data_IF_114631653547
#
_entry.id   IF_114631653547
#
_cell.length_a   1.000
_cell.length_b   1.000
_cell.length_c   1.000
_cell.angle_alpha   90.00
_cell.angle_beta   90.00
_cell.angle_gamma   90.00
#
_symmetry.space_group_name_H-M   'P 1'
#
loop_
_entity.id
_entity.type
_entity.pdbx_description
1 polymer ?
#
# COMPACT_ATOMS: atom_id res chain seq x y z
N UNK A 1 -21.10 -15.83 0.16
CA UNK A 1 -21.98 -15.66 -1.02
C UNK A 1 -20.63 -14.63 -1.75
N UNK A 2 -20.15 -15.23 -2.79
CA UNK A 2 -19.22 -14.05 -3.19
C UNK A 2 -19.76 -12.82 -4.09
N UNK A 3 -20.54 -12.02 -3.30
CA UNK A 3 -20.71 -10.69 -3.96
C UNK A 3 -19.96 -10.42 -5.37
N UNK A 4 -20.86 -10.32 -6.74
CA UNK A 4 -20.07 -10.04 -7.98
C UNK A 4 -19.00 -9.01 -7.74
N UNK A 5 -17.82 -9.37 -7.75
CA UNK A 5 -16.60 -8.13 -7.97
C UNK A 5 -16.97 -7.60 -9.43
N UNK A 6 -17.23 -6.14 -8.91
CA UNK A 6 -17.30 -5.38 -9.63
C UNK A 6 -16.35 -5.26 -10.64
N UNK A 7 -17.02 -5.08 -12.05
CA UNK A 7 -15.99 -5.67 -13.14
C UNK A 7 -14.96 -4.27 -13.28
N UNK A 8 -13.84 -4.33 -13.32
CA UNK A 8 -13.16 -3.45 -13.71
C UNK A 8 -12.15 -3.50 -15.15
N UNK A 9 -12.59 -1.85 -15.82
CA UNK A 9 -12.45 -1.84 -17.40
C UNK A 9 -10.73 -2.28 -17.01
N UNK A 10 -10.15 -2.72 -18.42
CA UNK A 10 -8.89 -2.80 -18.56
C UNK A 10 -8.13 -1.23 -18.70
N UNK A 11 -8.66 -0.52 -19.53
CA UNK A 11 -8.03 0.46 -19.70
C UNK A 11 -9.28 1.82 -19.53
N UNK A 12 -8.87 2.55 -18.50
CA UNK A 12 -10.04 3.82 -18.58
C UNK A 12 -9.32 5.15 -17.98
N UNK A 13 -9.90 6.05 -18.76
CA UNK A 13 -9.81 7.55 -18.22
C UNK A 13 -10.38 7.93 -16.91
N UNK A 14 -9.79 7.94 -15.63
CA UNK A 14 -10.53 8.58 -14.62
C UNK A 14 -10.17 10.10 -14.53
N UNK A 15 -9.54 10.97 -15.05
CA UNK A 15 -9.94 12.03 -14.82
C UNK A 15 -8.44 12.35 -16.09
N UNK A 16 -8.97 13.70 -16.76
CA UNK A 16 -7.84 14.79 -17.65
C UNK A 16 -5.62 14.43 -17.05
N UNK A 17 -6.12 14.03 -16.06
CA UNK A 17 -4.51 13.78 -15.88
C UNK A 17 -4.32 12.17 -15.86
N UNK A 18 -5.43 11.28 -15.21
CA UNK A 18 -5.22 9.90 -14.60
C UNK A 18 -5.70 9.10 -16.06
N UNK A 19 -4.80 7.97 -16.36
CA UNK A 19 -5.43 6.72 -16.88
C UNK A 19 -5.26 6.01 -16.20
N UNK A 20 -5.98 4.44 -15.74
CA UNK A 20 -5.84 3.49 -15.23
C UNK A 20 -5.28 2.66 -16.31
N UNK A 21 -4.36 1.74 -15.80
CA UNK A 21 -4.17 0.27 -16.72
C UNK A 21 -4.28 -1.08 -15.76
N UNK A 22 -5.17 -2.02 -16.07
CA UNK A 22 -4.97 -3.13 -15.18
C UNK A 22 -4.29 -4.18 -15.95
N UNK A 23 -3.64 -4.77 -14.63
CA UNK A 23 -2.40 -5.52 -14.74
C UNK A 23 -2.55 -6.84 -15.45
N UNK A 24 -3.73 -7.37 -15.57
CA UNK A 24 -3.90 -8.38 -16.26
C UNK A 24 -3.57 -9.79 -15.26
N UNK A 25 -4.04 -9.15 -14.12
CA UNK A 25 -2.99 -10.86 -12.64
C UNK A 25 -4.12 -10.92 -12.13
N UNK A 26 -5.33 -11.24 -12.14
CA UNK A 26 -6.38 -11.67 -11.07
C UNK A 26 -6.01 -12.85 -10.21
N UNK A 27 -6.43 -12.53 -8.76
CA UNK A 27 -6.65 -13.28 -7.09
C UNK A 27 -6.99 -12.62 -6.59
N UNK A 28 -6.39 -13.64 -5.65
CA UNK A 28 -6.98 -13.61 -4.21
C UNK A 28 -6.39 -12.30 -3.62
N UNK A 29 -5.37 -11.94 -3.83
CA UNK A 29 -4.73 -10.74 -3.53
C UNK A 29 -4.91 -9.64 -4.10
N UNK A 30 -4.55 -9.85 -5.21
CA UNK A 30 -4.53 -8.77 -6.31
C UNK A 30 -6.36 -8.71 -6.99
N UNK A 31 -6.82 -8.94 -6.37
CA UNK A 31 -8.50 -8.82 -6.91
C UNK A 31 -8.97 -9.08 -8.20
N UNK A 32 -9.14 -8.19 -9.22
CA UNK A 32 -9.37 -7.90 -10.57
C UNK A 32 -8.07 -8.17 -11.55
N UNK A 33 -6.63 -7.78 -10.47
CA UNK A 33 -5.65 -7.31 -10.89
C UNK A 33 -5.34 -6.25 -10.45
N UNK A 34 -3.40 -5.72 -10.60
CA UNK A 34 -2.90 -4.47 -10.30
C UNK A 34 -3.24 -3.63 -11.03
N UNK A 35 -3.95 -2.50 -10.33
CA UNK A 35 -4.24 -0.93 -11.18
C UNK A 35 -2.75 -0.30 -11.23
N UNK A 36 -2.11 -0.28 -12.62
CA UNK A 36 -1.44 0.99 -12.82
C UNK A 36 -1.77 1.92 -13.12
N UNK A 37 -0.84 3.11 -12.93
CA UNK A 37 -1.58 4.69 -13.35
C UNK A 37 -0.60 5.34 -14.61
N UNK A 38 -1.10 5.74 -15.31
CA UNK A 38 -0.31 6.64 -16.13
C UNK A 38 -0.85 8.56 -16.03
N UNK A 39 0.30 9.00 -15.54
CA UNK A 39 0.02 10.50 -14.38
C UNK A 39 0.38 11.43 -15.72
N UNK A 40 -0.44 11.86 -16.74
CA UNK A 40 0.47 13.00 -17.04
C UNK A 40 -0.09 14.38 -17.47
N UNK A 41 0.04 15.46 -17.72
CA UNK A 41 -0.53 16.77 -18.23
C UNK A 41 -1.94 16.53 -19.00
N UNK A 42 -2.35 17.75 -18.75
CA UNK A 42 -4.02 17.31 -19.24
C UNK A 42 -3.58 17.24 -21.12
N UNK A 43 -4.61 17.00 -21.49
CA UNK A 43 -4.48 16.78 -23.12
C UNK A 43 -4.52 18.01 -23.84
N UNK A 44 -3.55 18.60 -24.28
CA UNK A 44 -3.27 19.47 -25.55
C UNK A 44 -4.07 19.79 -26.42
N UNK A 45 -4.70 20.41 -27.58
CA UNK A 45 -5.41 20.52 -28.29
C UNK A 45 -4.52 19.60 -29.52
N UNK A 46 -3.79 20.04 -29.79
CA UNK A 46 -2.81 18.78 -30.41
C UNK A 46 -2.76 17.09 -30.17
N UNK A 47 -3.10 15.64 -30.80
CA UNK A 47 -3.29 15.04 -30.69
C UNK A 47 -1.67 14.24 -31.21
N UNK A 48 -0.82 14.91 -31.54
CA UNK A 48 0.43 14.78 -31.77
C UNK A 48 1.21 14.81 -30.66
N UNK A 49 2.35 13.97 -30.47
CA UNK A 49 4.10 14.19 -29.54
C UNK A 49 4.41 15.38 -29.53
N UNK A 50 3.73 16.43 -29.19
CA UNK A 50 4.65 17.14 -28.81
C UNK A 50 5.39 17.58 -27.58
N UNK A 51 5.40 17.42 -26.72
CA UNK A 51 6.20 16.92 -25.40
C UNK A 51 5.19 16.61 -24.31
N UNK A 52 4.53 15.32 -23.93
CA UNK A 52 3.72 14.88 -23.10
C UNK A 52 4.54 13.53 -22.23
N UNK A 53 5.70 14.06 -21.20
CA UNK A 53 6.06 13.43 -20.33
C UNK A 53 4.94 12.47 -19.22
N UNK A 54 5.01 11.61 -19.14
CA UNK A 54 4.01 10.96 -17.91
C UNK A 54 4.89 10.31 -17.07
N UNK A 55 4.06 9.90 -15.78
CA UNK A 55 4.36 8.96 -14.79
C UNK A 55 4.17 7.67 -14.70
N UNK A 56 4.58 6.57 -14.83
CA UNK A 56 3.68 5.38 -14.63
C UNK A 56 3.92 4.93 -12.98
N UNK A 57 3.01 4.85 -12.63
CA UNK A 57 2.79 4.15 -11.28
C UNK A 57 2.58 2.92 -11.02
N UNK A 58 3.19 2.07 -10.27
CA UNK A 58 3.63 0.81 -10.29
C UNK A 58 3.48 -0.03 -11.74
N UNK A 59 4.03 -1.23 -11.97
CA UNK A 59 4.32 -2.09 -13.27
C UNK A 59 3.24 -3.65 -13.09
N UNK A 60 2.92 -3.61 -12.78
CA UNK A 60 2.28 -5.08 -12.61
C UNK A 60 2.92 -6.16 -12.54
N UNK A 61 2.49 -7.72 -12.71
CA UNK A 61 3.89 -9.04 -11.93
C UNK A 61 4.21 -9.26 -13.08
N UNK A 62 4.13 -8.59 -14.49
CA UNK A 62 4.95 -8.77 -15.86
C UNK A 62 3.98 -9.88 -16.67
N UNK A 63 2.70 -10.25 -16.77
CA UNK A 63 2.17 -10.76 -17.08
C UNK A 63 1.69 -10.58 -18.88
N UNK A 64 1.99 -10.95 -19.91
CA UNK A 64 2.43 -10.64 -21.13
C UNK A 64 1.74 -10.05 -22.06
N UNK A 65 0.07 -10.23 -21.59
CA UNK A 65 -1.17 -9.66 -21.98
C UNK A 65 -1.16 -8.03 -21.63
N UNK A 66 -0.68 -7.42 -20.14
CA UNK A 66 -0.62 -6.26 -20.25
C UNK A 66 0.01 -5.10 -20.97
N UNK A 67 1.19 -5.54 -21.86
CA UNK A 67 2.01 -4.78 -22.49
C UNK A 67 1.23 -4.10 -23.70
N UNK A 68 0.65 -4.67 -24.50
CA UNK A 68 -0.50 -4.13 -25.85
C UNK A 68 -1.60 -3.30 -25.17
N UNK A 69 -1.98 -3.63 -23.51
CA UNK A 69 -2.75 -2.67 -23.32
C UNK A 69 -2.05 -1.13 -22.38
N UNK A 70 -0.58 -1.21 -22.32
CA UNK A 70 0.04 -0.22 -22.06
C UNK A 70 0.27 0.37 -23.55
N UNK A 71 0.83 0.30 -24.33
CA UNK A 71 1.35 0.65 -25.78
C UNK A 71 -0.58 1.50 -26.10
N UNK A 72 -1.40 1.30 -26.13
CA UNK A 72 -2.79 1.63 -26.32
C UNK A 72 -2.72 2.53 -25.50
N UNK A 73 -2.30 2.99 -24.34
CA UNK A 73 -2.91 3.88 -23.18
C UNK A 73 -1.72 4.97 -23.47
N UNK A 74 -0.49 4.84 -24.20
CA UNK A 74 0.60 5.56 -24.47
C UNK A 74 -0.01 6.23 -25.83
N UNK A 75 -0.63 5.15 -26.82
CA UNK A 75 -1.33 5.69 -28.09
C UNK A 75 -2.29 6.87 -27.98
N UNK A 76 -3.13 6.54 -26.82
CA UNK A 76 -3.81 7.39 -25.87
C UNK A 76 -5.67 6.96 -26.24
N UNK A 77 -5.84 5.80 -26.43
CA UNK A 77 -6.75 5.05 -26.60
C UNK A 77 -7.18 4.79 -24.90
N UNK A 78 -8.35 4.54 -24.83
CA UNK A 78 -9.37 4.17 -23.80
C UNK A 78 -10.74 3.36 -23.94
N UNK A 79 -10.87 2.44 -22.96
CA UNK A 79 -12.20 1.34 -23.19
C UNK A 79 -13.54 2.26 -22.54
N UNK A 80 -13.21 3.11 -21.11
CA UNK A 80 -14.11 4.03 -20.72
C UNK A 80 -13.26 5.29 -20.23
N UNK A 81 -14.78 6.27 -20.51
CA UNK A 81 -14.37 7.65 -20.13
C UNK A 81 -15.45 8.04 -18.62
N UNK A 82 -14.53 8.11 -17.90
CA UNK A 82 -15.10 8.48 -16.54
C UNK A 82 -15.29 9.77 -17.06
N UNK A 83 -15.41 10.70 -17.74
CA UNK A 83 -15.53 11.99 -18.23
C UNK A 83 -17.00 12.65 -19.14
N UNK A 84 -17.34 11.26 -19.47
CA UNK A 84 -18.38 11.18 -20.27
C UNK A 84 -19.30 9.98 -19.61
N UNK A 85 -20.85 11.19 -19.67
CA UNK A 85 -21.80 10.24 -18.56
C UNK A 85 -22.62 9.70 -19.64
N UNK A 86 -23.23 8.00 -19.54
CA UNK A 86 -23.64 7.21 -20.31
C UNK A 86 -24.55 7.71 -21.58
N UNK A 87 -24.20 8.29 -22.26
CA UNK A 87 -25.20 8.94 -23.57
C UNK A 87 -24.87 7.51 -24.57
N UNK A 88 -25.91 6.74 -25.01
CA UNK A 88 -26.20 6.07 -26.17
C UNK A 88 -25.72 6.56 -27.05
N UNK A 89 -25.03 6.57 -27.95
CA UNK A 89 -24.35 7.14 -29.34
C UNK A 89 -23.50 6.18 -30.21
N UNK A 90 -24.01 4.77 -31.05
CA UNK A 90 -23.65 4.34 -32.00
C UNK A 90 -23.01 5.80 -33.00
N UNK A 91 -21.38 5.59 -32.34
CA UNK A 91 -20.54 6.59 -33.97
C UNK A 91 -20.25 5.53 -34.92
N UNK A 92 -21.55 5.84 -35.81
CA UNK A 92 -21.30 5.55 -37.55
C UNK A 92 -20.69 7.13 -37.88
N UNK A 93 -20.15 6.85 -38.74
CA UNK A 93 -18.95 7.83 -39.90
C UNK A 93 -18.32 8.08 -39.20
N UNK A 94 -16.63 7.08 -39.05
CA UNK A 94 -15.30 8.07 -39.38
C UNK A 94 -14.83 7.52 -40.62
N UNK A 95 -14.94 8.76 -41.23
CA UNK A 95 -13.65 8.74 -42.31
C UNK A 95 -12.65 8.13 -43.25
N UNK A 96 -12.39 7.94 -43.98
CA UNK A 96 -11.24 6.90 -44.78
C UNK A 96 -9.53 7.88 -44.26
N UNK A 97 -9.73 9.00 -44.17
CA UNK A 97 -8.60 9.77 -43.76
C UNK A 97 -8.18 9.72 -41.90
N UNK A 98 -9.18 9.36 -41.14
CA UNK A 98 -8.15 9.54 -39.70
C UNK A 98 -7.41 8.17 -39.18
N UNK A 99 -7.29 6.88 -40.00
CA UNK A 99 -6.85 5.82 -40.10
C UNK A 99 -5.15 5.82 -39.39
N UNK A 100 -4.60 7.06 -40.04
CA UNK A 100 -3.14 7.59 -40.24
C UNK A 100 -2.44 7.91 -38.76
N UNK A 101 -3.44 8.08 -38.36
CA UNK A 101 -3.49 9.36 -36.69
C UNK A 101 -3.10 8.25 -35.97
N UNK A 102 -3.71 6.95 -36.10
CA UNK A 102 -4.02 6.20 -34.72
C UNK A 102 -2.83 5.41 -33.97
N UNK A 103 -1.45 5.52 -34.71
CA UNK A 103 -0.25 4.50 -34.70
C UNK A 103 0.41 5.78 -33.66
N UNK A 104 0.42 7.02 -33.93
CA UNK A 104 1.25 7.71 -32.99
C UNK A 104 1.08 7.96 -31.46
N UNK A 105 2.06 8.19 -31.05
CA UNK A 105 2.28 7.91 -29.50
C UNK A 105 1.34 9.64 -28.82
N UNK A 106 0.74 8.91 -28.14
CA UNK A 106 0.41 11.12 -27.60
C UNK A 106 1.04 11.28 -26.03
N UNK A 107 1.68 10.26 -25.71
CA UNK A 107 2.23 10.70 -23.93
C UNK A 107 3.64 9.68 -24.17
N UNK A 108 4.71 9.83 -23.17
CA UNK A 108 5.55 8.83 -23.13
C UNK A 108 6.07 9.06 -21.68
N UNK A 109 6.88 7.84 -21.27
CA UNK A 109 7.43 7.41 -19.39
C UNK A 109 8.58 8.17 -19.45
N UNK A 110 8.38 8.93 -18.63
CA UNK A 110 9.72 9.84 -18.04
C UNK A 110 10.06 9.15 -16.88
N UNK A 111 8.99 8.62 -16.13
CA UNK A 111 9.66 8.53 -14.53
C UNK A 111 8.49 7.04 -14.39
N UNK A 112 8.94 5.99 -13.40
CA UNK A 112 8.24 4.74 -13.18
C UNK A 112 8.24 5.24 -12.14
N UNK A 113 7.20 5.39 -10.67
CA UNK A 113 7.28 5.34 -9.46
C UNK A 113 6.64 4.32 -9.04
N UNK A 114 7.10 3.04 -7.73
CA UNK A 114 7.30 1.75 -7.13
C UNK A 114 6.32 2.11 -6.33
N UNK A 115 5.26 1.66 -5.80
CA UNK A 115 4.95 2.48 -4.46
C UNK A 115 5.42 1.67 -3.56
N UNK A 116 6.04 -0.15 -3.90
CA UNK A 116 6.22 -0.98 -2.11
C UNK A 116 7.05 -2.45 -3.82
N UNK A 117 8.03 -2.68 -2.21
CA UNK A 117 8.68 -4.32 -2.89
C UNK A 117 7.52 -5.39 -3.51
N UNK A 118 6.35 -5.30 -3.61
CA UNK A 118 5.55 -7.01 -3.76
C UNK A 118 5.83 -6.98 -5.06
N UNK A 119 6.02 -8.38 -5.35
CA UNK A 119 6.00 -8.72 -7.13
C UNK A 119 5.02 -8.32 -7.98
N UNK A 120 4.10 -8.08 -7.73
CA UNK A 120 2.48 -7.28 -8.35
C UNK A 120 2.99 -6.01 -8.75
N UNK A 121 3.66 -5.07 -7.60
CA UNK A 121 3.94 -3.80 -8.38
C UNK A 121 5.19 -3.35 -8.88
N UNK A 122 6.59 -4.49 -8.87
CA UNK A 122 7.76 -3.97 -9.20
C UNK A 122 7.89 -5.56 -10.58
N UNK A 123 7.51 -6.07 -10.66
CA UNK A 123 8.09 -7.57 -11.58
C UNK A 123 7.62 -7.26 -13.38
N UNK A 124 6.69 -6.42 -13.18
CA UNK A 124 6.46 -5.79 -14.88
C UNK A 124 7.78 -4.93 -15.19
N UNK A 125 8.00 -4.44 -14.61
CA UNK A 125 9.85 -3.98 -15.18
C UNK A 125 10.45 -4.13 -16.29
N UNK A 126 10.75 -5.62 -16.60
CA UNK A 126 11.40 -5.64 -17.98
C UNK A 126 10.60 -5.80 -18.81
N UNK A 127 9.75 -6.35 -18.55
CA UNK A 127 8.71 -6.24 -19.83
C UNK A 127 7.89 -4.65 -20.55
N UNK A 128 8.30 -4.15 -19.78
CA UNK A 128 7.31 -2.48 -19.45
C UNK A 128 9.14 -1.62 -20.14
N UNK A 129 9.71 -1.67 -19.66
CA UNK A 129 10.98 -1.14 -20.58
C UNK A 129 11.66 -2.03 -21.23
N UNK A 130 11.71 -2.66 -22.03
CA UNK A 130 11.70 -3.92 -22.98
C UNK A 130 10.89 -2.81 -24.10
N UNK A 131 9.30 -2.73 -23.66
CA UNK A 131 8.67 -2.24 -24.80
C UNK A 131 8.82 -0.29 -25.12
N UNK A 132 9.50 -0.13 -23.83
CA UNK A 132 9.56 1.78 -23.82
C UNK A 132 11.10 1.68 -24.65
N UNK A 133 11.82 0.99 -24.79
CA UNK A 133 12.86 0.55 -25.59
C UNK A 133 12.74 0.47 -26.80
N UNK A 134 11.86 -0.13 -27.51
CA UNK A 134 11.36 -0.44 -28.71
C UNK A 134 10.25 1.23 -28.88
N UNK A 135 9.88 1.66 -28.36
CA UNK A 135 9.09 2.24 -29.00
C UNK A 135 9.80 4.16 -28.83
N UNK A 136 10.71 3.96 -28.12
CA UNK A 136 11.68 5.40 -28.41
C UNK A 136 12.86 4.96 -29.74
N UNK A 137 12.78 3.68 -30.08
CA UNK A 137 13.56 3.34 -31.03
C UNK A 137 12.80 3.97 -32.57
N UNK A 138 11.26 3.96 -32.18
CA UNK A 138 10.33 3.87 -33.62
C UNK A 138 10.11 5.42 -33.32
N UNK A 139 10.07 6.38 -32.15
CA UNK A 139 9.66 7.25 -31.98
C UNK A 139 10.68 8.32 -33.48
N UNK A 140 9.91 9.38 -34.06
CA UNK A 140 10.21 9.94 -35.14
C UNK A 140 11.02 11.16 -34.20
N UNK A 141 10.79 11.38 -32.81
CA UNK A 141 11.70 12.27 -31.67
C UNK A 141 12.24 11.74 -30.99
N UNK A 142 13.73 12.10 -30.38
CA UNK A 142 14.81 11.77 -29.23
C UNK A 142 13.97 11.75 -27.55
N UNK A 143 13.30 10.35 -27.69
CA UNK A 143 12.81 10.33 -26.06
C UNK A 143 14.06 9.76 -25.25
N UNK A 144 13.92 10.42 -23.90
CA UNK A 144 14.77 9.87 -23.04
C UNK A 144 14.75 8.66 -22.03
N UNK A 145 15.35 7.84 -21.74
CA UNK A 145 15.17 6.49 -21.03
C UNK A 145 14.67 6.80 -19.93
N UNK A 146 13.71 6.20 -19.02
CA UNK A 146 12.66 6.89 -18.00
C UNK A 146 14.13 6.22 -17.03
N UNK A 147 13.21 7.10 -15.67
CA UNK A 147 14.37 7.15 -14.38
C UNK A 147 12.79 6.74 -13.36
N UNK A 148 13.83 5.23 -12.47
CA UNK A 148 12.89 4.74 -11.71
C UNK A 148 13.15 4.92 -10.67
N UNK A 149 11.90 5.14 -10.10
CA UNK A 149 11.87 5.45 -8.06
C UNK A 149 11.36 4.66 -7.45
N UNK A 150 11.93 4.49 -6.33
CA UNK A 150 11.34 3.48 -5.31
C UNK A 150 11.82 4.22 -4.05
N UNK A 151 10.58 4.40 -2.68
CA UNK A 151 10.88 4.64 -1.68
C UNK A 151 12.61 3.01 -0.93
N UNK A 152 13.65 3.89 -0.75
CA UNK A 152 14.83 2.81 -0.71
C UNK A 152 14.52 1.34 0.41
N UNK A 153 14.88 0.25 0.82
CA UNK A 153 14.56 -0.86 1.68
C UNK A 153 15.55 -2.01 1.17
N UNK A 154 16.18 -1.96 2.50
CA UNK A 154 17.46 -2.86 2.40
C UNK A 154 17.66 -4.71 2.10
N UNK A 155 16.60 -5.05 2.22
CA UNK A 155 16.04 -6.04 2.34
C UNK A 155 15.32 -6.70 1.03
N UNK A 156 14.29 -5.63 0.27
CA UNK A 156 14.42 -5.97 -1.06
C UNK A 156 14.87 -5.43 -2.17
N UNK A 157 15.38 -4.40 -1.76
CA UNK A 157 16.34 -3.99 -3.35
C UNK A 157 17.11 -4.58 -3.37
N UNK A 158 18.04 -4.91 -2.95
CA UNK A 158 19.04 -5.85 -3.98
C UNK A 158 18.60 -6.59 -4.50
N UNK A 159 17.90 -7.50 -4.44
CA UNK A 159 17.39 -8.50 -5.78
C UNK A 159 16.79 -7.58 -6.97
N UNK A 160 16.15 -6.48 -6.58
CA UNK A 160 15.63 -5.86 -7.87
C UNK A 160 16.72 -4.76 -8.83
N UNK A 161 17.18 -4.52 -7.64
CA UNK A 161 18.74 -3.88 -8.06
C UNK A 161 19.87 -5.01 -9.13
N UNK A 162 19.61 -6.40 -9.04
CA UNK A 162 20.21 -7.43 -9.38
C UNK A 162 19.57 -7.76 -11.02
N UNK A 163 17.98 -7.42 -10.92
CA UNK A 163 17.37 -7.87 -11.72
C UNK A 163 17.57 -6.28 -12.70
N UNK A 164 17.75 -5.39 -12.48
CA UNK A 164 18.13 -4.06 -13.41
C UNK A 164 19.03 -4.09 -13.81
N UNK A 165 20.22 -4.60 -13.46
CA UNK A 165 21.42 -4.65 -13.86
C UNK A 165 21.66 -5.71 -15.05
N UNK A 166 20.98 -6.77 -14.65
CA UNK A 166 20.51 -7.56 -15.83
C UNK A 166 20.21 -6.93 -17.58
N UNK A 167 19.33 -6.34 -17.12
CA UNK A 167 18.91 -5.47 -18.49
C UNK A 167 19.57 -5.07 -19.64
N UNK A 168 19.43 -4.80 -20.42
CA UNK A 168 19.95 -3.44 -21.55
C UNK A 168 20.65 -2.48 -21.14
N UNK A 169 21.44 -1.97 -21.72
CA UNK A 169 22.11 -1.08 -21.16
C UNK A 169 21.36 0.29 -22.04
N UNK A 170 20.76 1.39 -21.28
CA UNK A 170 20.09 2.62 -22.16
C UNK A 170 18.59 2.27 -22.13
N UNK A 171 18.23 1.33 -21.41
CA UNK A 171 16.84 0.60 -20.87
C UNK A 171 16.26 1.72 -19.71
N UNK A 172 16.90 1.73 -19.17
CA UNK A 172 16.32 3.10 -17.60
C UNK A 172 17.69 4.08 -17.79
N UNK A 173 17.21 5.55 -17.14
CA UNK A 173 18.36 6.51 -16.36
C UNK A 173 18.59 6.61 -14.98
N UNK A 174 19.89 5.91 -14.79
CA UNK A 174 20.37 5.33 -13.42
C UNK A 174 20.60 6.88 -12.57
N UNK A 175 20.40 6.98 -11.64
CA UNK A 175 20.62 7.90 -10.22
C UNK A 175 22.84 7.73 -10.27
N UNK A 176 22.91 9.03 -10.39
CA UNK A 176 24.47 9.13 -10.00
C UNK A 176 24.47 10.51 -9.39
N UNK A 177 24.97 10.57 -8.09
CA UNK A 177 25.25 12.02 -7.18
C UNK A 177 26.86 11.97 -7.62
N UNK A 178 27.33 13.22 -7.81
CA UNK A 178 29.19 13.98 -8.07
C UNK A 178 29.62 12.78 -7.54
N UNK A 179 30.35 11.72 -8.04
CA UNK A 179 31.58 10.91 -7.77
C UNK A 179 31.00 9.63 -6.72
N UNK A 180 29.62 9.13 -6.96
CA UNK A 180 29.11 8.11 -5.80
C UNK A 180 29.39 7.26 -6.98
N UNK A 181 28.84 5.88 -6.68
CA UNK A 181 28.25 4.08 -7.54
C UNK A 181 26.94 4.73 -7.71
N UNK A 182 27.09 4.76 -9.23
CA UNK A 182 25.64 4.57 -9.95
C UNK A 182 24.35 3.36 -9.05
N UNK A 183 23.03 4.00 -8.73
CA UNK A 183 22.77 3.43 -8.31
C UNK A 183 21.49 3.55 -9.71
N UNK A 184 20.72 1.58 -9.78
CA UNK A 184 19.55 1.88 -10.72
C UNK A 184 18.27 2.64 -9.92
N UNK A 185 18.34 2.48 -9.06
CA UNK A 185 16.88 3.40 -8.60
C UNK A 185 17.38 4.79 -7.94
N UNK A 186 16.50 5.53 -8.36
CA UNK A 186 16.15 7.11 -7.88
C UNK A 186 15.51 7.07 -6.48
N UNK A 187 16.60 7.23 -5.64
CA UNK A 187 15.99 7.03 -4.23
C UNK A 187 14.56 8.35 -3.89
N UNK A 188 13.85 7.36 -3.29
CA UNK A 188 12.75 8.83 -2.56
C UNK A 188 12.79 8.78 -0.96
N UNK A 189 11.84 9.80 -1.15
CA UNK A 189 12.00 10.23 0.33
C UNK A 189 10.56 10.66 1.15
N UNK A 190 10.41 10.64 2.02
CA UNK A 190 8.97 11.42 2.75
C UNK A 190 9.32 12.93 2.00
N UNK A 191 8.22 13.19 1.06
CA UNK A 191 7.78 14.90 0.59
C UNK A 191 8.52 14.92 -0.59
N UNK A 192 9.19 13.84 -1.30
CA UNK A 192 9.80 13.79 -2.46
C UNK A 192 8.62 14.38 -3.61
N UNK A 193 9.31 15.40 -4.76
CA UNK A 193 8.45 15.19 -5.64
C UNK A 193 8.18 14.71 -7.30
N UNK A 194 7.89 14.26 -7.45
CA UNK A 194 8.23 13.41 -8.86
C UNK A 194 6.95 14.44 -9.82
N UNK A 195 7.50 15.42 -10.43
CA UNK A 195 6.63 16.14 -11.72
C UNK A 195 6.88 16.00 -12.97
N UNK A 196 5.99 16.03 -13.63
CA UNK A 196 6.28 16.09 -15.06
C UNK A 196 5.44 17.58 -15.71
N UNK A 197 5.87 17.91 -16.57
CA UNK A 197 5.30 19.24 -17.02
C UNK A 197 5.20 19.22 -18.29
N UNK A 198 4.67 19.64 -19.51
CA UNK A 198 4.57 19.87 -20.86
C UNK A 198 5.05 21.13 -21.07
N UNK A 199 4.91 21.92 -22.29
CA UNK A 199 5.91 23.35 -23.20
C UNK A 199 4.80 24.01 -22.57
N UNK A 200 3.31 24.20 -22.39
CA UNK A 200 2.91 25.34 -21.94
C UNK A 200 2.93 25.29 -20.41
N UNK A 201 4.00 24.84 -19.65
CA UNK A 201 4.28 24.79 -18.26
C UNK A 201 3.30 24.39 -17.01
N UNK A 202 1.82 23.50 -17.88
CA UNK A 202 1.55 22.89 -16.82
C UNK A 202 1.97 21.34 -16.99
N UNK A 203 1.55 21.25 -15.76
CA UNK A 203 2.53 20.01 -14.74
C UNK A 203 1.48 19.12 -14.04
N UNK A 204 2.29 18.34 -13.77
CA UNK A 204 1.45 16.81 -12.43
C UNK A 204 2.26 16.61 -11.63
N UNK A 205 2.35 16.31 -10.34
CA UNK A 205 2.98 16.46 -9.43
C UNK A 205 2.48 15.25 -8.81
N UNK A 206 3.18 14.50 -8.19
CA UNK A 206 3.06 13.17 -7.51
C UNK A 206 4.07 13.63 -6.05
N UNK A 207 3.34 13.79 -4.84
CA UNK A 207 4.13 13.79 -3.57
C UNK A 207 4.01 13.15 -3.02
N UNK A 208 5.49 12.16 -2.69
CA UNK A 208 5.54 11.13 -1.76
C UNK A 208 5.31 11.37 -0.34
N UNK A 209 4.11 10.95 0.07
CA UNK A 209 3.80 10.23 1.55
C UNK A 209 4.25 8.89 2.02
N UNK A 210 4.87 8.75 2.84
CA UNK A 210 5.64 7.52 3.30
C UNK A 210 5.16 6.93 4.50
N UNK A 211 4.41 5.61 3.54
CA UNK A 211 3.18 4.97 4.08
C UNK A 211 3.57 3.74 5.00
N UNK A 212 4.94 3.47 5.40
CA UNK A 212 4.63 2.06 5.84
C UNK A 212 3.88 1.24 6.81
N UNK A 213 3.89 0.13 7.21
CA UNK A 213 3.24 -0.87 7.57
C UNK A 213 2.20 -2.21 6.85
N UNK A 214 2.13 -2.18 5.41
CA UNK A 214 1.91 -3.23 4.58
C UNK A 214 3.03 -3.44 4.43
N UNK A 215 4.09 -2.82 3.85
CA UNK A 215 5.40 -3.09 3.70
C UNK A 215 6.41 -1.98 4.71
N UNK A 216 7.51 -2.43 4.44
CA UNK A 216 8.62 -0.90 5.20
C UNK A 216 8.99 0.26 4.41
N UNK A 217 8.70 -0.37 3.27
CA UNK A 217 9.16 0.78 2.17
C UNK A 217 7.84 1.22 1.23
N UNK A 218 6.70 1.09 1.58
CA UNK A 218 5.30 1.59 1.36
C UNK A 218 5.03 2.88 1.10
N UNK A 219 5.04 3.32 0.39
CA UNK A 219 4.48 4.57 -0.35
C UNK A 219 3.06 5.07 -0.95
N UNK A 220 2.55 6.19 -0.45
CA UNK A 220 1.49 6.37 -1.17
C UNK A 220 1.64 7.98 -1.83
N UNK A 221 1.38 8.10 -3.29
CA UNK A 221 1.05 9.47 -4.18
C UNK A 221 0.19 10.21 -4.32
N UNK A 222 0.15 11.64 -3.47
CA UNK A 222 -0.35 12.36 -3.83
C UNK A 222 -0.08 13.19 -4.74
N UNK A 223 -1.73 13.26 -5.62
CA UNK A 223 -1.73 14.11 -6.88
C UNK A 223 -2.36 15.57 -6.33
N UNK A 224 -1.29 16.32 -6.62
CA UNK A 224 -1.94 18.20 -6.47
C UNK A 224 -2.60 18.46 -6.97
N UNK A 225 -2.31 18.57 -7.98
CA UNK A 225 -3.57 19.10 -8.95
C UNK A 225 -5.05 18.80 -8.54
N UNK A 226 -5.34 17.62 -8.26
CA UNK A 226 -6.51 16.83 -8.34
C UNK A 226 -6.94 16.78 -6.44
N UNK A 227 -5.84 16.71 -5.89
CA UNK A 227 -6.09 16.63 -4.25
C UNK A 227 -6.64 15.08 -4.28
N UNK A 228 -5.54 13.86 -4.60
CA UNK A 228 -5.88 12.81 -5.35
C UNK A 228 -5.03 12.02 -4.66
N UNK A 229 -5.56 10.42 -3.54
CA UNK A 229 -4.22 9.81 -3.10
C UNK A 229 -4.17 8.47 -3.90
N UNK A 230 -3.11 8.48 -4.31
CA UNK A 230 -2.92 6.91 -5.18
C UNK A 230 -1.94 6.41 -3.99
N UNK A 231 -3.23 5.08 -3.63
CA UNK A 231 -3.00 4.27 -2.12
C UNK A 231 -1.79 3.24 -2.12
N UNK A 232 -1.57 2.56 -3.18
CA UNK A 232 -0.88 1.42 -3.36
C UNK A 232 -1.52 0.58 -2.75
N UNK A 233 -1.36 -0.36 -1.64
CA UNK A 233 -1.81 -1.80 -1.01
C UNK A 233 -2.07 -1.06 0.04
N UNK A 234 -1.89 0.34 0.64
CA UNK A 234 -2.50 0.54 2.10
C UNK A 234 -4.07 1.03 2.16
N UNK A 235 -4.60 1.22 0.74
CA UNK A 235 -6.43 1.17 1.08
C UNK A 235 -6.87 0.32 0.10
N UNK A 236 -7.28 -0.59 -0.25
CA UNK A 236 -7.89 -1.22 -1.50
C UNK A 236 -9.24 -0.81 -1.74
N UNK A 237 -9.29 -0.81 -2.97
CA UNK A 237 -11.24 -0.34 -3.31
C UNK A 237 -12.08 -1.27 -2.99
N UNK A 238 -12.14 -2.45 -2.87
CA UNK A 238 -12.74 -3.45 -2.35
C UNK A 238 -12.12 -4.33 -0.93
N UNK A 239 -12.92 -4.37 0.01
CA UNK A 239 -12.32 -5.47 0.97
C UNK A 239 -11.29 -4.68 2.13
N UNK A 240 -10.09 -5.49 2.47
CA UNK A 240 -9.27 -4.58 3.14
C UNK A 240 -7.76 -5.39 2.75
N UNK A 241 -6.69 -4.71 3.48
CA UNK A 241 -5.44 -5.01 2.83
C UNK A 241 -4.71 -5.55 4.08
N UNK A 242 -3.80 -6.37 4.01
CA UNK A 242 -2.32 -7.47 5.17
C UNK A 242 -1.38 -6.37 4.88
N UNK A 243 -0.50 -6.62 6.23
CA UNK A 243 0.12 -5.68 6.37
C UNK A 243 1.20 -6.05 7.52
N UNK A 244 2.21 -6.05 7.81
CA UNK A 244 3.81 -6.81 8.29
C UNK A 244 3.50 -6.29 9.92
N UNK A 245 3.00 -4.83 9.95
CA UNK A 245 3.54 -3.91 10.80
C UNK A 245 2.18 -3.11 11.59
N UNK A 246 1.18 -3.01 12.14
CA UNK A 246 -0.13 -2.76 12.54
C UNK A 246 0.05 -1.06 12.84
N UNK A 247 1.27 -0.89 13.66
CA UNK A 247 1.24 0.05 14.17
C UNK A 247 1.97 1.33 13.49
N UNK A 248 2.56 0.68 12.25
CA UNK A 248 3.20 1.87 11.61
C UNK A 248 2.13 1.84 10.33
N UNK A 249 1.39 1.10 9.73
CA UNK A 249 0.06 0.87 9.50
C UNK A 249 -1.32 1.85 9.93
N UNK A 250 -1.76 1.95 11.16
CA UNK A 250 -2.41 2.89 11.71
C UNK A 250 -1.67 3.99 11.95
N UNK A 251 -0.16 4.56 12.03
CA UNK A 251 0.07 5.83 11.94
C UNK A 251 -0.16 6.36 10.47
N UNK A 252 0.26 5.39 9.41
CA UNK A 252 0.47 5.75 8.12
C UNK A 252 -1.19 6.18 7.65
N UNK A 253 -2.37 5.80 8.30
CA UNK A 253 -3.89 6.14 7.68
C UNK A 253 -4.30 7.14 8.86
N UNK A 254 -3.61 7.80 9.66
CA UNK A 254 -3.90 9.07 9.83
C UNK A 254 -3.13 9.79 9.52
N UNK A 255 -1.95 9.64 9.00
CA UNK A 255 -0.82 10.42 7.82
C UNK A 255 -1.85 10.79 7.03
N UNK A 256 -2.37 9.94 6.21
CA UNK A 256 -3.06 10.24 4.90
C UNK A 256 -4.28 10.95 5.28
N UNK A 257 -5.11 10.75 6.25
CA UNK A 257 -6.31 11.33 6.65
C UNK A 257 -5.97 12.46 6.70
N UNK A 258 -4.94 13.29 7.65
CA UNK A 258 -4.41 14.64 7.74
C UNK A 258 -4.20 15.27 6.70
N UNK A 259 -3.28 14.61 5.74
CA UNK A 259 -2.67 15.07 4.43
C UNK A 259 -4.40 15.64 3.75
N UNK A 260 -5.24 14.68 3.43
CA UNK A 260 -6.63 14.81 2.88
C UNK A 260 -7.35 16.09 3.63
N UNK A 261 -7.37 15.97 4.59
CA UNK A 261 -7.91 16.85 5.42
C UNK A 261 -7.21 18.59 5.26
N UNK A 262 -6.02 18.85 5.42
CA UNK A 262 -5.24 20.03 5.53
C UNK A 262 -5.59 20.25 3.77
N UNK A 263 -5.70 19.33 2.78
CA UNK A 263 -5.68 19.75 1.35
C UNK A 263 -7.09 20.38 1.04
N UNK A 264 -8.36 19.99 1.45
CA UNK A 264 -9.94 20.12 1.25
C UNK A 264 -10.56 18.86 0.29
N UNK A 265 -11.10 19.20 -0.20
CA UNK A 265 -12.05 17.82 -0.94
C UNK A 265 -11.23 17.93 -2.29
N UNK A 266 -11.49 16.71 -3.20
CA UNK A 266 -10.55 16.80 -4.62
C UNK A 266 -11.33 17.80 -5.77
N UNK A 267 -10.48 18.27 -6.27
CA UNK A 267 -10.60 19.09 -7.74
C UNK A 267 -10.79 18.35 -9.03
N UNK A 268 -11.18 17.01 -8.81
CA UNK A 268 -11.42 16.47 -10.00
C UNK A 268 -13.05 17.28 -10.79
N UNK A 269 -12.51 17.28 -12.39
CA UNK A 269 -13.50 17.71 -13.05
C UNK A 269 -14.76 16.60 -12.91
N UNK A 270 -15.88 17.70 -13.11
CA UNK A 270 -17.34 16.66 -13.22
C UNK A 270 -18.15 16.26 -11.29
N UNK A 271 -17.44 16.55 -10.58
CA UNK A 271 -17.82 16.26 -8.84
C UNK A 271 -17.70 17.18 -8.09
N UNK A 272 -18.47 18.20 -7.54
CA UNK A 272 -18.56 19.27 -6.64
C UNK A 272 -18.73 17.80 -5.41
N UNK A 273 -17.86 17.30 -5.25
CA UNK A 273 -18.26 16.59 -3.71
C UNK A 273 -17.21 17.13 -2.29
N UNK A 274 -17.72 16.78 -1.18
CA UNK A 274 -16.69 17.10 0.14
C UNK A 274 -16.16 15.82 0.23
N UNK A 275 -15.51 15.43 -0.67
CA UNK A 275 -14.46 14.05 -0.50
C UNK A 275 -13.31 13.95 -1.43
N UNK A 276 -12.30 13.30 -0.77
CA UNK A 276 -10.82 13.08 -2.07
C UNK A 276 -11.40 11.64 -2.63
N UNK A 277 -11.17 11.87 -3.90
CA UNK A 277 -10.64 10.36 -4.50
C UNK A 277 -9.73 9.50 -3.71
N UNK A 278 -9.64 8.19 -3.37
CA UNK A 278 -8.57 7.24 -3.92
C UNK A 278 -8.45 6.11 -5.49
N UNK A 279 -7.23 6.16 -5.28
CA UNK A 279 -6.71 5.08 -6.41
C UNK A 279 -6.02 4.48 -6.34
N UNK A 280 -6.51 2.93 -5.37
CA UNK A 280 -5.97 2.14 -4.97
C UNK A 280 -5.18 1.15 -6.20
N UNK A 281 -3.79 0.08 -5.81
CA UNK A 281 -3.34 -0.23 -6.69
C UNK A 281 -4.59 -1.78 -6.61
N UNK A 282 -5.41 -2.13 -6.16
CA UNK A 282 -6.60 -3.04 -6.44
C UNK A 282 -7.72 -2.86 -5.93
N UNK A 283 -8.92 -3.10 -6.81
CA UNK A 283 -10.05 -2.82 -6.71
C UNK A 283 -10.63 -1.65 -7.48
N UNK A 284 -11.94 -0.70 -7.31
CA UNK A 284 -12.30 0.30 -8.25
C UNK A 284 -11.84 1.47 -7.46
N UNK A 285 -11.90 2.14 -7.74
CA UNK A 285 -11.57 3.94 -7.35
C UNK A 285 -12.45 4.04 -6.47
N UNK A 286 -11.97 4.57 -5.40
CA UNK A 286 -12.52 5.47 -4.16
C UNK A 286 -13.36 6.12 -4.23
N UNK A 287 -14.19 6.45 -4.31
CA UNK A 287 -14.99 8.20 -4.46
C UNK A 287 -15.39 8.93 -2.58
N UNK A 288 -15.33 8.36 -2.06
CA UNK A 288 -15.12 8.49 -0.45
C UNK A 288 -13.94 8.60 0.04
N UNK A 289 -13.04 9.28 -0.15
CA UNK A 289 -11.56 9.00 0.33
C UNK A 289 -11.16 8.62 1.80
N UNK A 290 -11.41 10.11 2.61
CA UNK A 290 -11.29 10.26 3.30
C UNK A 290 -12.26 9.23 4.25
N UNK A 291 -13.64 9.50 4.02
CA UNK A 291 -14.64 8.01 4.93
C UNK A 291 -13.84 6.82 5.21
N UNK A 292 -13.25 6.40 3.84
CA UNK A 292 -12.57 5.00 3.46
C UNK A 292 -11.25 4.97 4.78
N UNK A 293 -10.33 5.80 4.42
CA UNK A 293 -9.42 6.00 5.52
C UNK A 293 -10.05 5.60 7.17
N UNK A 294 -11.16 6.31 7.06
CA UNK A 294 -11.45 6.41 8.72
C UNK A 294 -11.95 5.13 8.99
N UNK A 295 -12.87 4.75 8.11
CA UNK A 295 -13.70 3.40 8.37
C UNK A 295 -12.52 2.26 8.80
N UNK A 296 -11.03 2.15 7.91
CA UNK A 296 -9.75 1.34 7.84
C UNK A 296 -9.64 1.59 8.95
N UNK A 297 -9.36 2.68 9.95
CA UNK A 297 -8.49 3.43 11.05
C UNK A 297 -9.85 2.53 12.18
N UNK A 298 -10.85 2.98 11.98
CA UNK A 298 -12.00 2.51 12.98
C UNK A 298 -12.09 1.17 13.55
N UNK A 299 -11.65 0.45 12.14
CA UNK A 299 -11.90 -1.07 12.29
C UNK A 299 -11.13 -1.63 12.91
N UNK A 300 -10.00 -1.34 12.96
CA UNK A 300 -8.61 -1.93 13.99
C UNK A 300 -8.51 -1.57 15.22
N UNK A 301 -9.01 0.09 15.33
CA UNK A 301 -9.23 0.27 16.86
C UNK A 301 -10.14 -0.38 17.43
N UNK A 302 -11.35 -0.84 16.71
CA UNK A 302 -12.11 -1.73 17.42
C UNK A 302 -11.95 -3.00 17.85
N UNK A 303 -11.26 -3.29 16.78
CA UNK A 303 -10.61 -4.80 17.09
C UNK A 303 -9.78 -4.77 18.65
N UNK A 304 -8.67 -3.73 18.26
CA UNK A 304 -7.88 -3.63 19.49
C UNK A 304 -8.77 -3.95 20.35
N UNK A 305 -9.89 -2.51 20.96
CA UNK A 305 -10.88 -2.58 21.92
C UNK A 305 -11.18 -4.00 22.73
N UNK A 306 -11.59 -4.71 21.23
CA UNK A 306 -12.35 -5.87 21.54
C UNK A 306 -11.42 -7.04 22.12
N UNK A 307 -10.10 -7.25 21.78
CA UNK A 307 -8.97 -7.80 22.04
C UNK A 307 -8.91 -7.31 23.34
N UNK A 308 -8.50 -6.48 24.13
CA UNK A 308 -8.65 -6.14 25.51
C UNK A 308 -9.38 -6.64 26.17
N UNK A 309 -10.68 -5.92 25.45
CA UNK A 309 -12.35 -6.31 26.42
C UNK A 309 -11.73 -7.75 26.85
N UNK A 310 -11.35 -9.17 25.65
CA UNK A 310 -11.37 -9.95 26.12
C UNK A 310 -10.38 -10.44 27.38
N UNK A 311 -9.06 -9.89 26.73
CA UNK A 311 -8.08 -10.34 28.17
C UNK A 311 -8.33 -9.62 29.34
N UNK A 312 -9.47 -8.60 29.25
CA UNK A 312 -9.81 -8.61 31.25
C UNK A 312 -10.79 -9.84 31.79
N UNK A 313 -11.11 -11.00 30.74
CA UNK A 313 -11.89 -12.00 31.31
C UNK A 313 -11.03 -13.53 31.44
N UNK A 314 -11.70 -14.43 31.61
CA UNK A 314 -11.10 -15.93 31.70
C UNK A 314 -11.33 -16.79 30.53
N UNK A 315 -10.33 -17.80 29.78
CA UNK A 315 -10.45 -18.65 28.91
C UNK A 315 -11.27 -19.79 29.70
N UNK A 316 -11.27 -19.77 30.74
CA UNK A 316 -11.83 -21.17 31.72
C UNK A 316 -13.17 -20.43 32.12
N UNK A 317 -14.38 -21.05 31.98
CA UNK A 317 -15.52 -20.33 32.35
C UNK A 317 -16.24 -20.74 33.61
N UNK A 318 -15.45 -21.28 34.59
CA UNK A 318 -15.55 -20.95 36.11
C UNK A 318 -14.14 -21.27 36.60
N UNK A 319 -13.31 -21.02 36.19
CA UNK A 319 -11.60 -20.73 36.42
C UNK A 319 -11.57 -19.14 37.39
N UNK A 320 -11.50 -19.59 38.77
CA UNK A 320 -10.67 -18.20 39.67
C UNK A 320 -10.06 -17.45 39.11
N UNK A 321 -10.08 -16.11 38.82
CA UNK A 321 -8.68 -14.81 37.53
C UNK A 321 -7.71 -14.98 38.86
N UNK A 322 -6.58 -15.88 38.55
CA UNK A 322 -5.33 -16.07 38.74
C UNK A 322 -4.35 -14.72 38.96
N UNK A 323 -4.03 -14.26 39.69
CA UNK A 323 -4.21 -12.67 39.93
C UNK A 323 -2.65 -12.92 39.82
N UNK A 324 -1.70 -13.04 38.80
CA UNK A 324 0.31 -13.63 38.68
C UNK A 324 0.56 -11.99 38.74
N UNK A 325 1.95 -11.94 39.32
CA UNK A 325 2.87 -10.66 39.15
C UNK A 325 3.72 -11.15 37.99
N UNK A 326 4.74 -9.98 37.27
CA UNK A 326 5.37 -9.82 36.31
C UNK A 326 6.16 -8.48 36.50
N UNK A 327 7.42 -8.70 36.45
CA UNK A 327 8.35 -7.43 36.46
C UNK A 327 8.48 -7.11 34.70
N UNK A 328 8.04 -5.59 34.26
CA UNK A 328 8.34 -4.81 33.56
C UNK A 328 9.23 -3.89 33.39
N UNK A 329 10.37 -3.55 32.61
CA UNK A 329 11.12 -1.99 33.00
C UNK A 329 11.31 -1.95 34.93
N UNK A 330 11.75 -2.89 35.52
CA UNK A 330 11.81 -2.89 37.20
C UNK A 330 10.75 -2.52 37.86
N UNK A 331 9.38 -2.29 37.36
CA UNK A 331 8.03 -2.02 37.84
C UNK A 331 7.74 -3.01 37.73
N UNK A 332 6.95 -3.55 38.83
CA UNK A 332 6.09 -5.13 39.05
C UNK A 332 4.14 -4.83 39.29
N UNK A 333 4.12 -5.70 37.43
CA UNK A 333 2.78 -5.49 37.71
C UNK A 333 2.10 -6.63 37.84
N UNK A 334 0.49 -6.61 38.25
CA UNK A 334 -0.59 -7.63 38.33
C UNK A 334 -0.47 -7.84 37.13
N UNK A 335 -1.03 -9.54 36.44
CA UNK A 335 -1.44 -9.78 34.92
C UNK A 335 -2.87 -10.17 35.17
N UNK A 336 -3.94 -10.52 34.25
CA UNK A 336 -4.83 -11.32 33.82
C UNK A 336 -4.59 -12.55 33.82
N UNK A 337 -5.59 -13.00 33.66
CA UNK A 337 -5.40 -14.72 33.15
C UNK A 337 -4.93 -14.64 31.93
N UNK A 338 -4.07 -15.58 31.42
CA UNK A 338 -3.60 -15.74 30.07
C UNK A 338 -4.44 -16.39 28.96
N UNK A 339 -4.13 -15.72 27.98
CA UNK A 339 -5.50 -16.48 26.78
C UNK A 339 -3.79 -16.91 25.71
N UNK A 340 -4.13 -18.07 25.23
CA UNK A 340 -3.69 -18.35 23.35
C UNK A 340 -4.52 -17.48 22.66
N UNK A 341 -3.56 -16.99 21.22
CA UNK A 341 -4.84 -16.77 20.03
C UNK A 341 -5.01 -17.50 19.65
N UNK A 342 -5.09 -18.90 19.53
CA UNK A 342 -6.21 -20.05 19.01
C UNK A 342 -7.63 -19.76 19.83
N UNK A 343 -7.45 -19.78 21.25
CA UNK A 343 -8.67 -19.60 22.14
C UNK A 343 -9.36 -18.00 21.76
N UNK A 344 -8.58 -16.94 21.74
CA UNK A 344 -9.17 -15.79 20.98
C UNK A 344 -9.46 -16.16 19.98
N UNK A 345 -9.25 -16.72 18.97
CA UNK A 345 -10.01 -16.96 17.40
C UNK A 345 -11.38 -17.29 17.85
N UNK A 346 -11.06 -18.61 18.53
CA UNK A 346 -12.25 -19.24 18.39
C UNK A 346 -13.37 -18.44 19.10
N UNK A 347 -13.23 -17.84 19.99
CA UNK A 347 -14.31 -16.47 21.17
C UNK A 347 -14.60 -15.70 19.98
N UNK A 348 -13.37 -14.87 19.84
CA UNK A 348 -14.04 -13.42 18.64
C UNK A 348 -14.22 -13.58 17.25
N UNK A 349 -13.89 -14.60 16.56
CA UNK A 349 -14.14 -15.17 15.25
C UNK A 349 -15.63 -16.28 15.00
N UNK A 350 -15.92 -16.94 15.74
CA UNK A 350 -16.64 -17.71 16.31
C UNK A 350 -17.62 -18.09 15.22
N UNK A 351 -18.34 -16.57 14.81
CA UNK A 351 -18.98 -16.57 13.34
C UNK A 351 -18.40 -16.52 12.15
N UNK A 352 -17.06 -16.95 12.07
CA UNK A 352 -16.39 -17.13 11.06
C UNK A 352 -16.42 -17.90 10.63
N UNK A 353 -16.56 -18.85 9.26
CA UNK A 353 -15.41 -20.05 8.62
C UNK A 353 -14.30 -20.27 9.12
N UNK A 354 -14.09 -21.64 9.21
CA UNK A 354 -12.62 -22.25 9.68
C UNK A 354 -11.47 -21.68 9.07
N UNK A 355 -12.18 -21.61 7.57
CA UNK A 355 -10.85 -21.62 6.66
C UNK A 355 -10.47 -20.15 6.51
N UNK A 356 -10.65 -19.12 7.29
CA UNK A 356 -10.27 -17.81 7.91
C UNK A 356 -9.61 -18.07 9.34
N UNK A 357 -9.62 -18.76 10.14
CA UNK A 357 -9.07 -18.81 11.13
C UNK A 357 -7.22 -18.46 11.11
N UNK A 358 -6.94 -19.30 10.21
CA UNK A 358 -5.23 -18.62 10.02
C UNK A 358 -5.17 -17.30 9.70
N UNK A 359 -6.31 -16.32 9.02
CA UNK A 359 -6.13 -15.25 8.89
C UNK A 359 -6.13 -13.96 9.83
N UNK A 360 -7.65 -14.72 10.44
CA UNK A 360 -7.52 -14.20 12.02
C UNK A 360 -6.36 -14.35 12.73
N UNK A 361 -6.08 -15.47 13.21
CA UNK A 361 -4.99 -15.68 14.35
C UNK A 361 -3.48 -14.65 13.98
N UNK A 362 -3.97 -14.66 12.63
CA UNK A 362 -2.12 -13.35 12.12
C UNK A 362 -2.71 -12.20 12.59
N UNK A 363 -4.12 -11.25 11.76
CA UNK A 363 -4.30 -10.38 12.71
C UNK A 363 -4.71 -10.51 13.99
N UNK A 364 -4.75 -11.28 14.88
CA UNK A 364 -4.80 -11.01 16.53
C UNK A 364 -3.29 -10.90 17.23
N UNK A 365 -2.43 -11.72 15.90
CA UNK A 365 -0.59 -12.04 16.76
C UNK A 365 -0.73 -10.37 16.42
N UNK A 366 -0.36 -9.74 15.22
CA UNK A 366 -0.24 -8.10 14.91
C UNK A 366 -1.17 -7.00 15.98
N UNK A 367 -2.16 -7.34 16.49
CA UNK A 367 -2.90 -6.29 17.82
C UNK A 367 -1.93 -6.44 18.83
N UNK A 368 -1.71 -7.78 19.15
CA UNK A 368 -0.97 -8.24 20.27
C UNK A 368 0.52 -7.57 20.27
N UNK A 369 1.29 -7.68 19.36
CA UNK A 369 2.20 -7.06 19.48
C UNK A 369 2.55 -5.44 19.45
N UNK A 370 1.65 -5.03 18.85
CA UNK A 370 0.92 -3.20 18.56
C UNK A 370 0.84 -2.91 19.85
N UNK A 371 -0.38 -3.88 20.98
CA UNK A 371 -0.46 -3.45 22.43
C UNK A 371 0.52 -4.04 23.22
N UNK A 372 1.72 -4.63 22.97
CA UNK A 372 2.48 -4.95 23.82
C UNK A 372 4.30 -4.19 23.64
N UNK A 373 4.12 -3.29 22.58
CA UNK A 373 5.10 -2.44 22.70
C UNK A 373 4.74 -0.80 22.66
N UNK A 374 5.69 0.33 23.24
CA UNK A 374 4.40 1.33 23.36
C UNK A 374 4.24 2.22 22.15
N UNK A 375 3.37 2.72 21.67
CA UNK A 375 3.56 3.97 20.97
C UNK A 375 4.09 5.02 20.60
N UNK A 376 5.19 5.14 20.66
CA UNK A 376 6.45 6.66 20.71
C UNK A 376 5.42 7.48 20.08
N UNK A 377 4.36 7.60 19.00
CA UNK A 377 3.24 8.83 18.37
C UNK A 377 2.81 9.09 19.27
N UNK A 378 1.37 8.40 20.05
CA UNK A 378 0.44 8.72 21.18
C UNK A 378 0.65 8.43 22.44
N UNK A 379 2.24 8.11 22.75
CA UNK A 379 2.73 7.90 23.97
C UNK A 379 1.81 6.92 24.91
N UNK A 380 1.18 6.18 24.50
CA UNK A 380 0.89 5.16 25.14
C UNK A 380 1.86 4.02 25.66
N UNK A 381 1.61 3.37 26.80
CA UNK A 381 2.47 2.45 27.46
C UNK A 381 1.81 1.22 27.32
N UNK A 382 2.42 0.33 26.80
CA UNK A 382 2.33 -0.83 26.91
C UNK A 382 1.19 -1.62 27.63
N UNK A 383 0.23 -2.79 26.71
CA UNK A 383 -0.79 -3.10 27.54
C UNK A 383 -1.10 -4.49 27.38
N UNK A 384 -0.35 -5.19 26.80
CA UNK A 384 -0.64 -6.50 26.79
C UNK A 384 1.18 -7.03 26.71
N UNK A 385 1.49 -8.29 27.09
CA UNK A 385 2.44 -9.00 27.44
C UNK A 385 2.71 -10.81 27.16
N UNK A 386 3.42 -10.69 25.98
CA UNK A 386 3.68 -12.68 26.14
C UNK A 386 4.17 -12.91 27.19
N UNK A 387 3.81 -14.10 27.72
CA UNK A 387 4.15 -14.77 29.04
C UNK A 387 5.43 -15.72 28.83
N UNK A 388 5.52 -16.64 27.76
CA UNK A 388 6.38 -17.51 27.28
C UNK A 388 7.93 -16.89 27.11
N UNK A 389 8.89 -17.61 27.15
CA UNK A 389 10.06 -17.21 26.63
C UNK A 389 10.74 -18.71 26.29
N UNK A 390 10.04 -19.29 25.03
CA UNK A 390 10.81 -20.46 24.19
C UNK A 390 11.73 -19.58 23.38
N UNK A 391 12.54 -20.22 22.49
CA UNK A 391 13.69 -20.07 21.67
C UNK A 391 13.29 -18.74 20.83
N UNK A 392 11.99 -19.26 20.29
CA UNK A 392 11.16 -18.29 19.27
C UNK A 392 10.66 -16.81 20.19
N UNK A 393 10.26 -16.82 21.63
CA UNK A 393 9.76 -15.81 21.94
C UNK A 393 10.75 -14.74 22.44
N UNK A 394 12.36 -15.84 22.61
CA UNK A 394 13.24 -15.16 23.10
C UNK A 394 14.23 -14.58 21.70
N UNK A 395 13.13 -14.61 21.03
CA UNK A 395 14.54 -14.22 19.08
C UNK A 395 14.52 -12.89 19.58
N UNK A 396 15.82 -12.16 19.06
CA UNK A 396 16.02 -10.83 20.02
C UNK A 396 15.67 -9.86 18.75
N UNK A 397 14.61 -9.23 18.91
CA UNK A 397 14.34 -8.30 18.54
C UNK A 397 15.27 -6.82 18.77
N UNK A 398 15.81 -6.07 18.20
CA UNK A 398 16.49 -4.91 18.83
C UNK A 398 15.28 -4.05 19.32
N UNK A 399 13.77 -4.33 19.46
CA UNK A 399 13.22 -3.36 19.90
C UNK A 399 13.02 -3.77 21.41
N UNK A 400 13.65 -5.14 21.86
CA UNK A 400 13.40 -5.31 23.56
C UNK A 400 14.28 -4.66 24.52
N UNK A 401 14.11 -3.18 24.29
CA UNK A 401 15.18 -2.61 25.18
C UNK A 401 14.39 -2.65 26.53
N UNK A 402 14.53 -2.83 27.51
CA UNK A 402 14.47 -3.39 28.92
C UNK A 402 13.69 -3.88 29.30
N UNK A 403 13.47 -4.85 28.96
CA UNK A 403 12.37 -5.60 28.77
C UNK A 403 10.75 -5.63 28.53
N UNK A 404 10.71 -4.26 28.64
CA UNK A 404 9.66 -3.61 28.14
C UNK A 404 8.97 -3.86 26.45
N UNK A 405 8.60 -4.85 26.57
CA UNK A 405 7.63 -5.88 25.61
C UNK A 405 8.25 -7.25 24.94
N UNK A 406 8.24 -7.82 26.04
CA UNK A 406 8.43 -9.24 25.64
C UNK A 406 7.66 -9.90 24.36
N UNK A 407 7.77 -9.28 23.18
CA UNK A 407 6.97 -9.27 21.60
C UNK A 407 7.28 -9.59 20.97
N UNK A 408 7.06 -11.66 20.77
CA UNK A 408 8.14 -11.97 20.06
C UNK A 408 8.24 -11.86 18.52
N UNK A 409 9.09 -12.25 17.76
CA UNK A 409 9.34 -11.85 16.16
C UNK A 409 8.26 -12.44 15.31
N UNK A 410 8.55 -11.45 14.03
CA UNK A 410 7.43 -11.61 12.90
C UNK A 410 7.54 -13.28 12.62
N UNK A 411 6.45 -14.13 12.63
CA UNK A 411 6.52 -15.74 11.81
C UNK A 411 6.89 -15.60 10.78
N UNK A 412 8.65 -16.47 10.38
CA UNK A 412 8.72 -16.49 8.72
C UNK A 412 8.15 -17.56 8.14
N UNK A 413 7.84 -18.98 9.33
CA UNK A 413 7.39 -19.76 8.62
C UNK A 413 6.05 -20.22 9.01
N UNK A 414 5.35 -21.94 8.21
CA UNK A 414 4.34 -22.17 8.89
C UNK A 414 3.96 -22.20 10.31
N UNK A 415 5.35 -23.25 10.15
CA UNK A 415 5.91 -23.75 11.90
C UNK A 415 5.76 -23.00 12.68
N UNK A 416 6.65 -21.62 12.70
CA UNK A 416 6.37 -20.52 13.60
C UNK A 416 5.02 -19.94 13.83
N UNK A 417 4.16 -19.62 12.79
CA UNK A 417 2.81 -19.36 12.63
C UNK A 417 1.99 -20.94 13.67
N UNK A 418 2.35 -21.74 14.01
CA UNK A 418 2.01 -22.65 14.58
C UNK A 418 1.97 -22.34 15.88
N UNK A 419 3.55 -22.23 16.37
CA UNK A 419 4.13 -21.77 17.33
C UNK A 419 3.01 -20.79 18.09
N UNK A 420 3.34 -19.45 17.18
CA UNK A 420 2.89 -18.14 18.21
C UNK A 420 1.42 -18.81 18.14
N UNK A 421 0.50 -19.59 17.33
CA UNK A 421 -0.95 -19.45 17.83
C UNK A 421 -1.08 -20.03 19.48
N UNK A 422 -0.04 -20.61 19.74
CA UNK A 422 0.10 -21.53 21.31
C UNK A 422 0.71 -20.95 22.46
N UNK A 423 1.00 -19.17 22.18
CA UNK A 423 1.66 -18.38 22.65
C UNK A 423 0.53 -17.63 23.49
N UNK A 424 0.80 -17.51 24.90
CA UNK A 424 0.01 -17.13 25.91
C UNK A 424 0.31 -15.53 26.38
N UNK A 425 -0.78 -14.80 26.16
CA UNK A 425 -0.99 -13.47 26.67
C UNK A 425 -1.55 -12.86 27.41
N UNK A 426 -1.27 -12.19 28.14
CA UNK A 426 -1.85 -11.15 29.42
C UNK A 426 -2.32 -9.89 29.32
N UNK A 427 -2.88 -9.10 29.93
CA UNK A 427 -3.15 -7.82 30.09
C UNK A 427 -2.45 -7.35 31.44
N UNK A 428 -1.89 -6.58 31.19
CA UNK A 428 -1.16 -5.70 32.64
C UNK A 428 -1.65 -4.48 32.97
N UNK A 429 -2.28 -5.35 34.47
CA UNK A 429 -2.84 -3.91 34.95
C UNK A 429 -1.91 -3.26 36.20
N UNK A 430 -2.38 -1.98 36.50
CA UNK A 430 -1.69 -1.68 37.70
C UNK A 430 -0.91 -1.88 38.11
N UNK A 431 0.16 -1.22 38.78
CA UNK A 431 1.38 -1.53 39.27
C UNK A 431 1.15 -1.99 40.48
N UNK A 432 1.51 -2.92 41.43
CA UNK A 432 0.91 -2.98 42.55
C UNK A 432 1.27 -1.83 43.60
N UNK A 433 0.14 -2.12 44.62
CA UNK A 433 0.03 -0.85 45.40
C UNK A 433 1.33 -0.35 46.43
N UNK A 434 2.41 -1.24 46.50
CA UNK A 434 3.24 -1.68 47.40
C UNK A 434 4.36 -0.57 46.66
N UNK A 435 4.37 0.30 45.73
CA UNK A 435 5.43 1.46 45.58
C UNK A 435 4.69 2.51 45.17
N UNK A 436 3.35 2.78 45.57
CA UNK A 436 3.25 4.32 45.10
C UNK A 436 3.61 5.37 46.21
N UNK A 437 4.48 4.58 47.53
CA UNK A 437 5.04 4.97 48.38
C UNK A 437 6.01 5.62 48.07
N UNK A 438 7.35 5.72 47.04
CA UNK A 438 8.32 6.18 47.16
C UNK A 438 9.00 7.09 45.71
N UNK A 439 7.72 7.88 45.13
CA UNK A 439 7.83 8.69 43.66
C UNK A 439 7.36 10.42 44.12
#
# INVERSE_FOLDING_TARGET
MAEARKAVEDLVRLSSRVIRILGQNPGSYTLAGTNTYLISTPPVTSSKLVSRPSVLVDTGEGIESYIPILERALKGAVDGDALTKPASSKRQDATEEDEEDEDDLTSWISDIVLTHRHHDHVGGLPSILSLLSRLRAEATVTLPAPRIHKFPDAESDPNLVNMLHSLPKGSFTPYSQNEGVASPLWPLREGSVVRVANDDNVSSSLQVLHTPGHTADHICLLLNEEKTLLTGDHVLGEGTTVFEDLTAYMSSLRKCSHALEQLGPSQVEAAWTDENRLYPAHGPVVEQGRKMLKQYLDHRLEREAQVVELLKTSPEADGAPSTSTITVAGIEHQIGSPWKIRQMVLKLYSNYPENLFPAAARGLYLHLRTLSSPDVEQGKASRVRCLQTTSFAKGASAEAVEDVGNCPPMPQSDAEWVEAMELSWALLLSPSSSMQSAL
#
